data_IF_423995223373
#
_entry.id   IF_423995223373
#
_cell.length_a   1.000
_cell.length_b   1.000
_cell.length_c   1.000
_cell.angle_alpha   90.00
_cell.angle_beta   90.00
_cell.angle_gamma   90.00
#
_symmetry.space_group_name_H-M   'P 1'
#
loop_
_entity.id
_entity.type
_entity.pdbx_description
1 polymer ?
#
# COMPACT_ATOMS: atom_id res chain seq x y z
N UNK A 1 27.53 22.86 6.48
CA UNK A 1 27.05 22.67 7.43
C UNK A 1 27.86 22.50 8.79
N UNK A 2 27.39 22.93 9.69
CA UNK A 2 28.46 23.40 10.78
C UNK A 2 27.54 22.59 12.01
N UNK A 3 28.47 22.00 13.21
CA UNK A 3 27.79 21.29 14.08
C UNK A 3 26.71 21.41 14.79
N UNK A 4 26.57 23.07 14.75
CA UNK A 4 25.28 23.75 15.43
C UNK A 4 23.95 23.22 14.66
N UNK A 5 24.41 23.15 13.35
CA UNK A 5 22.69 22.44 12.41
C UNK A 5 22.57 21.13 13.09
N UNK A 6 23.16 20.77 13.40
CA UNK A 6 22.82 18.88 13.72
C UNK A 6 22.22 19.16 15.53
N UNK A 7 22.46 19.92 16.11
CA UNK A 7 21.94 20.58 17.50
C UNK A 7 20.35 20.73 17.30
N UNK A 8 20.36 21.79 16.04
CA UNK A 8 19.13 22.90 15.78
C UNK A 8 18.22 21.73 14.86
N UNK A 9 18.46 20.71 14.35
CA UNK A 9 17.90 19.34 13.53
C UNK A 9 17.24 18.52 14.69
N UNK A 10 18.59 17.99 15.44
CA UNK A 10 18.22 17.55 16.70
C UNK A 10 16.46 17.83 17.29
N UNK A 11 16.39 19.27 17.73
CA UNK A 11 15.67 19.80 18.40
C UNK A 11 14.21 19.64 18.12
N UNK A 12 14.47 20.07 16.77
CA UNK A 12 12.97 19.95 15.71
C UNK A 12 12.46 18.51 15.35
N UNK A 13 13.39 17.19 15.07
CA UNK A 13 13.11 16.34 14.70
C UNK A 13 12.74 15.46 16.12
N UNK A 14 13.65 15.74 17.66
CA UNK A 14 12.97 14.99 18.41
C UNK A 14 11.87 15.31 19.08
N UNK A 15 11.24 16.68 19.09
CA UNK A 15 10.08 17.08 19.80
C UNK A 15 8.79 16.36 18.43
N UNK A 16 8.64 16.21 17.07
CA UNK A 16 8.50 15.82 16.45
C UNK A 16 7.74 14.19 16.22
N UNK A 17 9.25 13.52 17.20
CA UNK A 17 9.09 11.88 17.17
C UNK A 17 8.39 11.57 18.40
N UNK A 18 8.53 12.53 19.36
CA UNK A 18 8.11 12.01 20.50
C UNK A 18 6.29 12.29 21.22
N UNK A 19 5.74 12.38 20.34
CA UNK A 19 4.40 12.98 20.14
C UNK A 19 3.70 11.15 19.94
N UNK A 20 2.82 11.58 21.65
CA UNK A 20 1.78 9.96 21.37
C UNK A 20 1.62 8.81 20.40
N UNK A 21 0.71 10.14 19.33
CA UNK A 21 0.68 9.48 18.15
C UNK A 21 1.84 8.85 17.32
N UNK A 22 3.07 9.46 16.96
CA UNK A 22 3.93 8.82 16.27
C UNK A 22 4.52 7.93 17.08
N UNK A 23 4.74 8.08 18.64
CA UNK A 23 4.79 6.53 19.48
C UNK A 23 4.31 5.92 19.15
N UNK A 24 2.76 5.73 19.40
CA UNK A 24 1.67 4.62 18.96
C UNK A 24 1.55 4.30 17.87
N UNK A 25 2.08 4.83 16.88
CA UNK A 25 2.01 4.54 15.33
C UNK A 25 3.41 3.47 15.02
N UNK A 26 4.25 3.50 16.05
CA UNK A 26 5.65 3.01 15.45
C UNK A 26 5.48 1.71 16.41
N UNK A 27 5.04 1.28 17.75
CA UNK A 27 4.59 0.05 17.75
C UNK A 27 3.42 -0.82 17.16
N UNK A 28 2.51 -0.25 16.66
CA UNK A 28 1.51 -0.40 15.89
C UNK A 28 2.17 -1.29 14.68
N UNK A 29 3.44 -0.94 13.93
CA UNK A 29 3.88 -1.02 12.52
C UNK A 29 5.02 -2.11 13.17
N UNK A 30 5.66 -1.83 14.38
CA UNK A 30 6.27 -3.07 14.81
C UNK A 30 6.22 -4.42 15.04
N UNK A 31 4.46 -4.19 15.29
CA UNK A 31 3.70 -5.71 15.76
C UNK A 31 4.28 -5.92 17.26
N UNK A 32 4.32 -5.10 18.07
CA UNK A 32 4.91 -4.50 19.50
C UNK A 32 3.49 -4.29 19.98
N UNK A 33 2.40 -5.11 20.48
CA UNK A 33 1.55 -4.61 21.13
C UNK A 33 1.50 -4.48 22.40
N UNK A 34 1.12 -3.60 23.53
CA UNK A 34 0.99 -3.50 24.46
C UNK A 34 0.38 -4.47 24.85
N UNK A 35 0.55 -5.64 26.27
CA UNK A 35 -0.18 -6.68 26.80
C UNK A 35 -1.97 -6.08 26.87
N UNK A 36 -2.22 -6.21 26.03
CA UNK A 36 -3.87 -6.40 26.34
C UNK A 36 -4.60 -7.98 25.99
N UNK A 37 -5.23 -8.19 27.21
CA UNK A 37 -5.66 -9.26 28.11
C UNK A 37 -6.92 -9.61 27.62
N UNK A 38 -7.24 -9.04 26.71
CA UNK A 38 -8.61 -8.87 25.70
C UNK A 38 -7.84 -8.95 24.18
N UNK A 39 -7.02 -9.23 23.79
CA UNK A 39 -6.25 -9.45 22.36
C UNK A 39 -5.60 -10.53 22.39
N UNK A 40 -4.79 -10.93 23.61
CA UNK A 40 -4.36 -12.10 23.48
C UNK A 40 -5.31 -13.26 24.42
N UNK A 41 -5.26 -14.39 24.04
CA UNK A 41 -5.68 -15.18 24.63
C UNK A 41 -4.31 -16.25 24.92
N UNK A 42 -4.91 -16.99 26.20
CA UNK A 42 -4.20 -18.03 26.70
C UNK A 42 -3.70 -18.86 26.06
N UNK A 43 -4.20 -19.43 24.54
CA UNK A 43 -3.57 -19.80 23.20
C UNK A 43 -2.47 -19.35 22.29
N UNK A 44 -2.47 -17.80 22.62
CA UNK A 44 -1.55 -17.33 22.02
C UNK A 44 -0.01 -17.26 22.48
N UNK A 45 0.34 -17.73 23.75
CA UNK A 45 1.40 -18.21 24.80
C UNK A 45 1.25 -19.50 24.81
N UNK A 46 0.33 -20.78 24.08
CA UNK A 46 1.33 -21.85 24.50
C UNK A 46 2.70 -22.11 23.60
N UNK A 47 3.11 -22.95 23.91
CA UNK A 47 4.48 -23.54 23.12
C UNK A 47 3.52 -24.42 22.14
N UNK A 48 4.06 -24.09 20.78
CA UNK A 48 3.97 -24.79 19.30
C UNK A 48 4.53 -26.05 19.90
N UNK A 49 3.79 -27.03 19.73
CA UNK A 49 4.05 -28.29 19.99
C UNK A 49 4.45 -28.51 18.08
N UNK A 50 5.77 -28.50 18.26
CA UNK A 50 6.17 -28.85 16.62
C UNK A 50 6.57 -30.36 16.11
N UNK A 51 5.93 -31.22 17.29
CA UNK A 51 6.07 -32.35 17.17
C UNK A 51 4.50 -32.94 16.58
N UNK A 52 3.73 -32.80 16.34
CA UNK A 52 2.23 -32.94 15.75
C UNK A 52 2.65 -33.14 14.35
N UNK A 53 3.83 -32.96 13.78
CA UNK A 53 3.77 -32.95 12.03
C UNK A 53 3.50 -34.66 11.20
N UNK A 54 2.61 -35.08 11.13
CA UNK A 54 2.59 -36.60 10.59
C UNK A 54 3.84 -36.61 9.77
N UNK A 55 4.47 -37.95 9.66
CA UNK A 55 5.92 -37.96 8.78
C UNK A 55 5.29 -38.20 7.32
N UNK A 56 5.75 -37.05 6.21
CA UNK A 56 5.04 -37.60 5.34
C UNK A 56 5.24 -39.15 4.42
N UNK A 57 4.28 -39.69 4.48
CA UNK A 57 3.85 -41.04 3.91
C UNK A 57 4.22 -40.67 2.02
N UNK A 58 5.20 -41.15 1.45
CA UNK A 58 5.64 -40.84 0.07
C UNK A 58 4.72 -42.49 -0.53
N UNK A 59 3.11 -41.72 -1.24
CA UNK A 59 2.36 -42.65 -1.91
C UNK A 59 3.37 -43.36 -2.86
N UNK A 60 3.88 -44.44 -3.21
CA UNK A 60 3.86 -44.92 -4.33
C UNK A 60 2.89 -45.98 -4.69
N UNK A 61 2.13 -45.36 -5.81
CA UNK A 61 0.83 -46.62 -5.68
C UNK A 61 1.49 -47.63 -6.26
N UNK A 62 1.26 -49.40 -6.00
CA UNK A 62 0.99 -50.13 -7.12
C UNK A 62 1.36 -51.31 -5.64
N UNK A 63 -0.08 -52.32 -5.99
CA UNK A 63 -0.28 -53.62 -5.92
C UNK A 63 0.03 -53.84 -4.70
N UNK A 64 -1.07 -54.43 -4.04
CA UNK A 64 -1.57 -55.72 -3.64
C UNK A 64 -1.27 -56.74 -2.46
N UNK A 65 -2.31 -57.13 -1.37
CA UNK A 65 -1.89 -58.27 -1.19
C UNK A 65 -1.88 -58.08 0.73
N UNK A 66 -2.66 -58.34 1.37
CA UNK A 66 -3.18 -59.52 2.96
C UNK A 66 -2.40 -59.01 3.91
N UNK A 67 -3.12 -59.01 5.24
CA UNK A 67 -3.34 -59.98 6.58
C UNK A 67 -2.70 -59.22 7.11
N UNK A 68 -4.07 -58.73 8.70
CA UNK A 68 -3.80 -59.10 9.88
C UNK A 68 -3.30 -58.40 10.62
N UNK A 69 -3.48 -57.74 11.68
CA UNK A 69 -2.80 -58.09 13.17
C UNK A 69 -1.55 -57.73 14.23
N UNK A 70 -1.26 -57.50 15.15
CA UNK A 70 -2.17 -56.73 16.24
C UNK A 70 -0.98 -56.69 17.26
N UNK A 71 -1.76 -55.98 18.38
CA UNK A 71 -0.98 -56.07 19.91
C UNK A 71 0.25 -54.85 20.36
N UNK A 72 0.01 -54.83 21.32
CA UNK A 72 1.35 -54.70 22.78
C UNK A 72 2.71 -53.50 22.46
N UNK A 73 2.48 -52.83 24.04
CA UNK A 73 3.58 -52.38 24.70
C UNK A 73 5.05 -52.60 24.14
N UNK A 74 5.36 -51.49 24.86
CA UNK A 74 6.18 -50.97 25.94
C UNK A 74 7.48 -51.47 25.86
N UNK A 75 8.13 -50.03 26.06
CA UNK A 75 9.76 -50.31 26.93
C UNK A 75 11.00 -50.31 26.18
N UNK A 76 11.38 -48.89 26.39
CA UNK A 76 12.87 -48.75 27.16
C UNK A 76 14.09 -50.18 26.01
N UNK A 77 15.23 -49.56 25.84
CA UNK A 77 16.69 -49.24 26.36
C UNK A 77 17.38 -49.16 25.74
N UNK A 78 18.95 -48.37 26.23
CA UNK A 78 19.57 -47.50 25.61
C UNK A 78 20.47 -48.46 25.28
N UNK A 79 20.91 -48.31 23.75
CA UNK A 79 22.69 -48.84 23.18
C UNK A 79 23.48 -48.04 22.66
N UNK A 80 24.47 -47.55 23.72
CA UNK A 80 25.33 -47.12 22.69
C UNK A 80 26.30 -47.51 21.42
N UNK A 81 26.35 -47.31 20.48
CA UNK A 81 27.87 -47.62 19.72
C UNK A 81 28.13 -46.60 18.54
N UNK A 82 29.01 -46.35 18.04
CA UNK A 82 29.78 -46.30 16.85
C UNK A 82 29.68 -44.82 15.56
N UNK A 83 30.62 -44.21 15.76
CA UNK A 83 31.43 -43.41 14.62
C UNK A 83 30.62 -44.38 13.44
N UNK A 84 30.43 -43.58 12.29
CA UNK A 84 31.39 -43.94 11.21
C UNK A 84 30.01 -43.60 9.78
N UNK A 85 29.76 -41.90 9.56
CA UNK A 85 29.38 -42.08 8.31
C UNK A 85 29.72 -40.53 7.41
N UNK A 86 30.84 -41.42 6.52
CA UNK A 86 31.29 -40.19 5.38
C UNK A 86 29.84 -39.96 4.91
N UNK A 87 30.12 -38.29 5.20
CA UNK A 87 29.14 -37.41 3.91
C UNK A 87 30.14 -36.10 3.36
N UNK A 88 29.53 -36.94 1.83
CA UNK A 88 30.59 -35.63 1.19
C UNK A 88 29.91 -34.37 1.24
N UNK A 89 30.65 -33.50 1.20
CA UNK A 89 30.40 -31.93 1.24
C UNK A 89 29.71 -31.18 2.63
N UNK A 90 30.55 -31.30 3.98
CA UNK A 90 30.55 -30.41 5.23
C UNK A 90 30.86 -28.97 4.44
N UNK A 91 30.73 -27.72 3.91
CA UNK A 91 31.07 -26.81 3.76
C UNK A 91 31.03 -25.58 4.72
N UNK A 92 32.06 -25.40 5.10
CA UNK A 92 32.50 -24.71 6.33
C UNK A 92 31.57 -23.44 6.13
N UNK A 93 31.21 -22.64 7.05
CA UNK A 93 30.25 -21.28 6.98
C UNK A 93 31.59 -19.93 6.37
N UNK A 94 33.11 -20.39 6.33
CA UNK A 94 33.77 -19.41 6.09
C UNK A 94 34.26 -20.01 4.12
N UNK A 95 34.09 -20.87 3.83
CA UNK A 95 33.56 -21.38 2.52
C UNK A 95 32.11 -20.69 1.52
N UNK A 96 31.65 -19.96 2.31
CA UNK A 96 30.41 -18.94 1.50
C UNK A 96 31.41 -17.62 1.22
N UNK A 97 31.58 -17.73 -0.40
CA UNK A 97 31.85 -16.81 -1.41
C UNK A 97 31.27 -15.53 -1.03
N UNK A 98 31.86 -14.53 -0.84
CA UNK A 98 31.67 -13.09 0.19
C UNK A 98 30.90 -12.70 -0.81
N UNK A 99 29.85 -11.93 -0.07
CA UNK A 99 28.34 -11.22 -0.50
C UNK A 99 28.84 -10.45 -1.43
N UNK A 100 27.76 -10.66 -3.06
CA UNK A 100 27.59 -9.80 -3.68
C UNK A 100 28.11 -8.30 -3.11
N UNK A 101 29.23 -7.90 -3.91
CA UNK A 101 29.17 -6.29 -3.55
C UNK A 101 28.27 -5.84 -4.78
N UNK A 102 27.64 -4.89 -3.85
CA UNK A 102 26.95 -3.76 -4.64
C UNK A 102 27.82 -3.19 -6.25
N UNK A 103 26.83 -2.90 -7.21
CA UNK A 103 27.82 -2.04 -8.03
C UNK A 103 28.34 -0.42 -7.41
N UNK A 104 29.34 0.07 -8.27
CA UNK A 104 29.92 0.85 -7.72
C UNK A 104 29.00 2.42 -7.81
N UNK A 105 28.25 3.13 -7.24
CA UNK A 105 27.09 3.83 -7.21
C UNK A 105 27.44 5.09 -8.21
N UNK A 106 26.75 5.39 -9.74
CA UNK A 106 26.69 6.31 -9.95
C UNK A 106 26.79 7.67 -9.51
N UNK A 107 27.91 8.40 -9.41
CA UNK A 107 27.69 9.54 -9.36
C UNK A 107 26.57 10.25 -10.29
N UNK A 108 25.78 10.74 -10.01
CA UNK A 108 25.23 11.61 -10.71
C UNK A 108 25.83 12.81 -10.43
N UNK A 109 26.18 13.92 -11.56
CA UNK A 109 26.98 15.19 -11.35
C UNK A 109 25.03 16.02 -10.75
N UNK A 110 25.99 16.69 -9.75
CA UNK A 110 25.08 17.23 -8.51
C UNK A 110 24.68 18.61 -9.82
N UNK A 111 24.21 18.99 -10.43
CA UNK A 111 23.78 19.88 -10.73
C UNK A 111 23.37 20.91 -10.17
N UNK A 112 23.88 21.80 -9.71
CA UNK A 112 24.34 23.23 -8.78
C UNK A 112 23.59 23.97 -9.81
N UNK A 113 22.05 24.10 -9.75
CA UNK A 113 21.55 25.43 -10.07
C UNK A 113 22.64 26.57 -9.38
N UNK A 114 23.36 27.42 -9.99
CA UNK A 114 23.90 28.92 -9.55
C UNK A 114 22.31 29.51 -10.45
N UNK A 115 21.44 29.81 -9.30
CA UNK A 115 21.03 31.27 -9.49
C UNK A 115 21.91 32.33 -9.54
N UNK A 116 21.71 32.76 -10.33
CA UNK A 116 22.88 34.16 -10.44
C UNK A 116 21.92 34.65 -10.97
N UNK A 117 21.15 36.28 -10.18
CA UNK A 117 20.63 37.38 -10.57
C UNK A 117 21.04 37.93 -11.73
N UNK A 118 20.63 38.92 -12.54
CA UNK A 118 21.36 39.98 -12.85
C UNK A 118 19.43 41.58 -12.85
N UNK A 119 20.20 42.37 -12.00
CA UNK A 119 19.46 43.72 -11.95
C UNK A 119 19.49 44.11 -13.45
N UNK A 120 18.35 44.37 -13.86
CA UNK A 120 17.99 45.75 -14.62
C UNK A 120 18.33 45.92 -15.61
N UNK A 121 17.60 46.40 -16.53
CA UNK A 121 17.83 47.38 -17.85
C UNK A 121 16.56 47.76 -18.30
N UNK A 122 16.22 49.14 -18.38
CA UNK A 122 14.91 49.50 -19.50
C UNK A 122 15.23 49.16 -20.66
N UNK A 123 13.89 48.71 -21.49
CA UNK A 123 14.11 48.86 -22.86
C UNK A 123 12.56 48.91 -23.23
N UNK A 124 12.19 50.11 -23.79
CA UNK A 124 10.91 50.38 -24.46
C UNK A 124 11.21 50.44 -25.84
N UNK A 125 9.81 49.76 -26.29
CA UNK A 125 8.75 49.86 -27.99
C UNK A 125 8.47 48.59 -28.30
N UNK A 126 7.78 48.97 -28.93
CA UNK A 126 7.13 48.28 -30.88
C UNK A 126 6.76 46.64 -30.33
N UNK A 127 5.91 46.54 -30.52
CA UNK A 127 4.58 46.18 -30.98
C UNK A 127 4.87 44.53 -31.49
N UNK A 128 4.27 43.73 -30.78
CA UNK A 128 3.78 42.46 -31.51
C UNK A 128 2.61 42.40 -30.92
N UNK A 129 2.00 41.62 -31.87
CA UNK A 129 0.52 41.18 -32.09
C UNK A 129 0.04 39.84 -30.56
N UNK A 130 -0.80 40.49 -30.03
CA UNK A 130 -1.32 39.69 -29.24
C UNK A 130 -2.27 38.63 -29.59
N UNK A 131 -1.74 37.44 -29.81
CA UNK A 131 -2.13 36.31 -29.90
C UNK A 131 -3.17 36.22 -28.68
N UNK A 132 -4.27 35.97 -29.39
CA UNK A 132 -5.36 35.30 -28.04
C UNK A 132 -4.78 33.87 -27.79
N UNK A 133 -4.00 33.69 -26.68
CA UNK A 133 -3.76 31.99 -26.44
C UNK A 133 -5.29 31.52 -26.55
N UNK A 134 -5.53 30.08 -27.23
CA UNK A 134 -6.27 29.86 -26.90
C UNK A 134 -7.46 29.20 -25.14
N UNK A 135 -7.86 29.39 -24.89
CA UNK A 135 -8.54 29.53 -23.32
C UNK A 135 -8.15 28.21 -23.63
N UNK A 136 -7.88 27.41 -22.27
CA UNK A 136 -7.94 26.09 -22.05
C UNK A 136 -9.33 25.63 -22.08
N UNK A 137 -9.91 24.50 -23.05
CA UNK A 137 -10.90 24.66 -23.17
C UNK A 137 -11.70 24.09 -21.28
N UNK A 138 -12.48 24.98 -21.26
CA UNK A 138 -13.83 24.79 -19.92
C UNK A 138 -13.79 23.27 -19.80
N UNK A 139 -12.87 22.81 -18.67
CA UNK A 139 -13.42 21.12 -18.50
C UNK A 139 -14.91 21.40 -18.18
N UNK A 140 -15.57 21.26 -19.27
CA UNK A 140 -17.00 20.61 -18.94
C UNK A 140 -17.53 19.17 -17.41
N UNK A 141 -17.81 19.95 -16.79
CA UNK A 141 -18.04 19.23 -15.54
C UNK A 141 -19.58 19.30 -16.46
N UNK A 142 -20.10 17.94 -16.75
CA UNK A 142 -20.85 17.59 -17.37
C UNK A 142 -21.96 17.08 -16.11
N UNK A 143 -22.59 17.98 -15.25
CA UNK A 143 -23.15 17.40 -14.77
C UNK A 143 -24.83 16.95 -14.68
N UNK A 144 -24.94 16.72 -16.30
CA UNK A 144 -26.19 16.18 -16.79
C UNK A 144 -25.94 14.92 -17.60
N UNK A 145 -24.51 14.48 -17.90
CA UNK A 145 -25.01 13.34 -18.27
C UNK A 145 -25.22 12.10 -17.10
N UNK A 146 -26.08 10.82 -17.94
CA UNK A 146 -26.14 9.96 -17.00
C UNK A 146 -25.15 8.75 -16.78
N UNK A 147 -24.55 8.46 -15.67
CA UNK A 147 -23.18 7.87 -15.26
C UNK A 147 -23.26 6.43 -16.18
N UNK A 148 -22.07 6.26 -16.84
CA UNK A 148 -22.34 4.95 -17.70
C UNK A 148 -21.37 3.82 -17.41
N UNK A 149 -21.23 3.04 -17.80
CA UNK A 149 -20.44 2.15 -16.93
C UNK A 149 -19.15 2.06 -17.09
N UNK A 150 -18.45 1.90 -16.21
CA UNK A 150 -16.71 2.36 -15.88
C UNK A 150 -16.07 3.69 -15.54
N UNK A 151 -17.80 4.44 -15.60
CA UNK A 151 -17.53 6.22 -15.33
C UNK A 151 -16.83 6.30 -14.02
N UNK A 152 -15.75 7.02 -13.34
CA UNK A 152 -15.90 7.25 -11.96
C UNK A 152 -16.87 8.26 -12.01
N UNK A 153 -17.00 8.12 -10.27
CA UNK A 153 -18.31 8.90 -10.05
C UNK A 153 -17.59 9.44 -8.29
N UNK A 154 -18.33 10.64 -8.24
CA UNK A 154 -18.19 10.85 -6.35
C UNK A 154 -19.40 10.92 -6.05
N UNK A 155 -19.73 10.29 -4.76
CA UNK A 155 -20.63 9.62 -4.36
C UNK A 155 -20.86 10.40 -2.88
N UNK A 156 -22.10 11.20 -2.31
CA UNK A 156 -22.18 11.65 -0.96
C UNK A 156 -22.89 10.61 -0.35
N UNK A 157 -22.46 10.71 0.93
CA UNK A 157 -23.31 10.18 2.10
C UNK A 157 -23.48 10.81 3.35
N UNK A 158 -25.09 10.77 3.61
CA UNK A 158 -24.91 11.72 4.68
C UNK A 158 -24.84 11.08 5.79
N UNK A 159 -24.20 11.70 6.85
CA UNK A 159 -23.81 11.25 8.42
C UNK A 159 -24.58 11.64 9.39
N UNK A 160 -25.17 10.74 9.95
CA UNK A 160 -26.71 11.03 11.14
C UNK A 160 -25.96 11.72 11.98
N UNK A 161 -24.53 12.29 11.98
CA UNK A 161 -23.71 12.74 13.67
C UNK A 161 -23.43 13.95 13.21
N UNK A 162 -23.06 14.38 11.99
CA UNK A 162 -22.75 15.32 11.63
C UNK A 162 -23.26 16.43 10.63
N UNK A 163 -23.05 17.56 10.23
CA UNK A 163 -23.47 18.50 9.69
C UNK A 163 -22.58 18.28 8.15
N UNK A 164 -21.96 17.76 8.41
CA UNK A 164 -20.83 17.55 6.92
C UNK A 164 -21.16 15.84 6.66
N UNK A 165 -21.13 16.24 4.66
CA UNK A 165 -21.35 15.15 3.64
C UNK A 165 -19.69 14.75 4.00
N UNK A 166 -20.04 12.92 3.66
CA UNK A 166 -19.24 12.22 3.57
C UNK A 166 -18.78 12.20 1.28
N UNK A 167 -17.64 12.19 1.19
CA UNK A 167 -17.49 12.08 -0.13
C UNK A 167 -16.67 10.61 -0.32
N UNK A 168 -17.03 9.62 -1.30
CA UNK A 168 -15.96 8.39 -1.72
C UNK A 168 -16.45 8.56 -3.35
N UNK A 169 -15.16 8.37 -4.00
CA UNK A 169 -14.45 8.56 -4.68
C UNK A 169 -15.02 6.47 -5.69
N UNK A 170 -15.68 6.32 -6.81
CA UNK A 170 -15.72 5.00 -7.03
C UNK A 170 -16.15 5.24 -8.42
N UNK A 171 -16.03 3.90 -8.92
CA UNK A 171 -16.31 2.98 -10.23
C UNK A 171 -17.58 2.41 -10.37
N UNK A 172 -18.33 2.62 -11.43
CA UNK A 172 -19.33 1.85 -11.96
C UNK A 172 -19.54 1.01 -12.69
N UNK A 173 -19.67 0.00 -11.47
CA UNK A 173 -19.59 -1.90 -12.10
C UNK A 173 -20.81 -2.13 -13.23
N UNK A 174 -21.56 -1.70 -12.12
CA UNK A 174 -23.04 -2.29 -13.02
C UNK A 174 -24.55 -1.16 -12.71
N UNK A 175 -25.05 -1.18 -14.11
CA UNK A 175 -26.20 0.03 -13.85
C UNK A 175 -27.35 -0.66 -14.00
N UNK A 176 -28.65 -0.79 -13.23
CA UNK A 176 -29.92 -1.01 -12.96
C UNK A 176 -30.80 -0.62 -13.86
N UNK A 177 -32.00 -1.53 -15.25
CA UNK A 177 -32.60 -1.57 -15.79
C UNK A 177 -33.42 -0.17 -15.87
N UNK A 178 -33.71 0.21 -14.66
CA UNK A 178 -34.04 1.25 -14.26
C UNK A 178 -33.21 3.05 -14.03
N UNK A 179 -32.05 2.76 -14.32
CA UNK A 179 -30.69 3.92 -14.06
C UNK A 179 -31.10 4.33 -13.09
N UNK A 180 -31.57 3.81 -11.95
CA UNK A 180 -31.65 4.47 -10.51
C UNK A 180 -31.20 4.07 -9.49
N UNK A 181 -30.33 2.71 -9.65
CA UNK A 181 -29.53 1.78 -8.80
C UNK A 181 -28.46 2.04 -9.74
N UNK A 182 -27.49 1.87 -9.03
CA UNK A 182 -25.31 1.81 -9.99
C UNK A 182 -24.72 0.79 -8.86
N UNK A 183 -24.23 -0.01 -8.52
CA UNK A 183 -23.19 -0.78 -8.86
C UNK A 183 -22.11 -0.07 -8.71
N UNK A 184 -21.43 0.18 -7.71
CA UNK A 184 -20.22 1.33 -7.20
C UNK A 184 -19.45 0.55 -6.54
N UNK A 185 -18.23 0.28 -7.40
CA UNK A 185 -16.97 -0.47 -6.44
C UNK A 185 -15.98 1.01 -6.22
N UNK A 186 -16.06 1.16 -4.49
CA UNK A 186 -14.93 2.59 -3.65
C UNK A 186 -13.69 2.07 -3.84
N UNK A 187 -13.38 3.07 -4.25
CA UNK A 187 -11.30 3.36 -4.37
C UNK A 187 -11.37 4.03 -2.54
N UNK A 188 -9.94 3.51 -2.03
CA UNK A 188 -9.47 4.35 -1.00
C UNK A 188 -8.59 5.01 -1.36
N UNK A 189 -8.88 6.22 -0.30
CA UNK A 189 -7.89 7.33 -0.33
C UNK A 189 -6.41 7.13 -0.09
N UNK A 190 -5.47 7.16 -0.62
CA UNK A 190 -4.20 6.92 -0.07
C UNK A 190 -3.14 8.47 1.07
N UNK A 191 -2.89 7.83 2.30
CA UNK A 191 -2.56 8.28 3.06
C UNK A 191 -1.07 9.37 2.66
N UNK A 192 -0.60 8.46 1.90
CA UNK A 192 0.53 9.23 1.40
C UNK A 192 0.74 9.97 0.12
N UNK A 193 -0.02 10.31 -0.73
CA UNK A 193 -0.13 10.93 -1.73
C UNK A 193 -1.30 11.90 -1.96
N UNK A 194 -1.54 12.68 -1.32
CA UNK A 194 -2.99 13.72 -1.37
C UNK A 194 -3.55 13.75 -3.11
N UNK A 195 -4.92 13.59 -2.79
CA UNK A 195 -5.88 13.12 -4.18
C UNK A 195 -5.41 12.07 -4.72
N UNK A 196 -4.70 11.30 -4.21
CA UNK A 196 -4.83 9.50 -5.18
C UNK A 196 -5.42 8.58 -4.45
N UNK A 197 -6.09 7.51 -4.92
CA UNK A 197 -6.99 6.70 -5.03
C UNK A 197 -6.01 4.91 -5.39
N UNK A 198 -6.90 4.11 -4.18
CA UNK A 198 -6.10 2.78 -4.94
C UNK A 198 -7.55 2.18 -4.59
N UNK A 199 -7.30 1.17 -5.60
CA UNK A 199 -8.15 -0.42 -5.62
C UNK A 199 -7.79 -0.98 -4.30
N UNK A 200 -8.73 -1.05 -3.50
CA UNK A 200 -8.74 -2.06 -2.47
C UNK A 200 -8.46 -3.64 -2.86
N UNK A 201 -7.71 -4.26 -2.18
CA UNK A 201 -7.50 -5.66 -2.10
C UNK A 201 -9.33 -6.61 -2.22
N UNK A 202 -9.60 -5.87 -0.82
CA UNK A 202 -11.09 -6.29 -0.71
C UNK A 202 -11.69 -5.64 -1.45
N UNK A 203 -12.71 -5.97 -2.54
CA UNK A 203 -13.46 -5.04 -3.40
C UNK A 203 -14.75 -4.51 -2.37
N UNK A 204 -14.63 -3.21 -2.20
CA UNK A 204 -15.59 -2.30 -1.36
C UNK A 204 -17.42 -1.96 -2.00
N UNK A 205 -17.91 -2.61 -2.55
CA UNK A 205 -19.07 -2.45 -3.37
C UNK A 205 -20.15 -2.09 -2.97
N UNK A 206 -21.08 -1.21 -2.99
CA UNK A 206 -22.50 -1.09 -2.94
C UNK A 206 -23.33 -0.15 -3.63
N UNK A 207 -24.97 -0.80 -3.23
CA UNK A 207 -25.68 -0.02 -4.31
C UNK A 207 -26.41 1.21 -3.93
N UNK A 208 -25.62 2.13 -5.02
CA UNK A 208 -26.19 3.73 -4.80
C UNK A 208 -27.23 4.30 -5.47
N UNK A 209 -28.11 5.22 -5.24
CA UNK A 209 -29.23 5.79 -6.21
C UNK A 209 -28.64 6.86 -6.69
N UNK A 210 -29.01 7.24 -7.46
CA UNK A 210 -28.46 8.25 -8.51
C UNK A 210 -28.59 9.51 -7.84
N UNK A 211 -29.52 9.65 -6.80
CA UNK A 211 -29.57 11.50 -6.10
C UNK A 211 -28.06 11.36 -5.28
N UNK A 212 -27.71 9.99 -4.35
CA UNK A 212 -26.19 10.23 -3.94
C UNK A 212 -25.39 10.54 -4.55
N UNK A 213 -25.64 10.84 -5.92
CA UNK A 213 -24.17 10.90 -7.39
C UNK A 213 -23.96 11.82 -7.03
N UNK A 214 -22.78 12.89 -6.78
CA UNK A 214 -22.70 14.32 -6.92
C UNK A 214 -22.18 14.53 -8.10
N UNK A 215 -21.43 13.66 -8.54
CA UNK A 215 -20.43 14.45 -10.05
C UNK A 215 -19.54 12.80 -10.49
N UNK A 216 -20.06 12.72 -11.92
CA UNK A 216 -19.28 12.27 -12.71
C UNK A 216 -17.74 12.71 -12.77
N UNK A 217 -16.73 11.61 -12.87
CA UNK A 217 -15.29 12.67 -12.48
C UNK A 217 -14.43 11.90 -14.00
N UNK A 218 -13.49 12.77 -14.42
CA UNK A 218 -13.47 12.67 -15.83
C UNK A 218 -12.17 11.40 -15.44
N UNK A 219 -11.20 11.01 -16.72
CA UNK A 219 -10.63 9.71 -16.95
C UNK A 219 -10.01 9.75 -16.07
N UNK A 220 -9.09 8.93 -15.71
CA UNK A 220 -8.07 9.04 -13.99
C UNK A 220 -6.92 9.58 -14.95
N UNK A 221 -5.85 10.36 -14.55
CA UNK A 221 -4.39 10.66 -15.09
C UNK A 221 -3.45 9.28 -14.57
N UNK A 222 -3.23 8.63 -15.18
CA UNK A 222 -1.96 7.82 -14.80
C UNK A 222 -0.80 8.59 -14.47
N UNK A 223 -0.61 8.50 -13.34
CA UNK A 223 0.40 9.24 -12.46
C UNK A 223 1.96 8.45 -13.22
N UNK A 224 1.80 7.51 -13.66
CA UNK A 224 2.91 6.45 -13.78
C UNK A 224 4.60 6.95 -14.10
N UNK A 225 4.62 7.68 -14.04
CA UNK A 225 6.76 7.81 -13.85
C UNK A 225 7.73 6.92 -13.19
N UNK A 226 6.95 5.98 -12.69
CA UNK A 226 7.61 4.76 -12.11
C UNK A 226 6.49 3.16 -12.18
N UNK A 227 7.09 2.46 -12.42
CA UNK A 227 6.67 1.02 -12.30
C UNK A 227 5.14 0.57 -10.77
N UNK A 228 6.00 1.14 -9.89
CA UNK A 228 5.35 1.13 -8.53
C UNK A 228 4.55 2.02 -8.47
N UNK A 229 4.04 3.35 -9.06
CA UNK A 229 3.04 4.53 -9.18
C UNK A 229 1.95 3.53 -9.95
N UNK A 230 2.20 2.53 -10.70
CA UNK A 230 0.77 2.68 -11.69
C UNK A 230 -0.60 1.69 -11.17
N UNK A 231 -0.66 1.27 -9.27
CA UNK A 231 -1.98 1.34 -8.60
C UNK A 231 -2.44 2.64 -8.34
N UNK A 232 -1.87 3.58 -8.44
CA UNK A 232 -2.84 4.94 -7.99
C UNK A 232 -3.20 5.72 -8.69
N UNK A 233 -4.81 5.99 -8.40
CA UNK A 233 -5.20 7.06 -9.37
C UNK A 233 -5.32 8.34 -9.18
N UNK A 234 -5.36 9.00 -9.79
CA UNK A 234 -5.28 10.91 -9.83
C UNK A 234 -6.29 11.26 -11.04
N UNK A 235 -7.17 12.05 -10.25
CA UNK A 235 -7.52 12.92 -11.07
C UNK A 235 -7.07 14.19 -11.35
N UNK A 236 -7.71 14.90 -12.36
CA UNK A 236 -7.25 16.46 -12.49
C UNK A 236 -7.92 16.97 -11.43
N UNK A 237 -8.66 17.10 -10.38
CA UNK A 237 -10.37 17.54 -9.66
C UNK A 237 -8.73 17.70 -8.41
N UNK A 238 -9.21 18.89 -7.47
CA UNK A 238 -8.52 19.14 -6.24
C UNK A 238 -9.72 18.36 -5.14
N UNK A 239 -9.89 17.55 -4.73
CA UNK A 239 -10.97 16.95 -3.54
C UNK A 239 -10.60 17.72 -2.39
N UNK A 240 -11.05 18.39 -1.59
CA UNK A 240 -11.66 19.27 -0.32
C UNK A 240 -11.06 18.09 0.59
N UNK A 241 -11.08 18.49 1.22
CA UNK A 241 -10.84 17.26 3.52
C UNK A 241 -11.48 16.31 3.67
N UNK A 242 -13.01 16.49 2.63
CA UNK A 242 -13.85 15.41 3.20
C UNK A 242 -14.29 14.21 2.13
N UNK A 243 -12.94 13.92 1.17
CA UNK A 243 -13.57 12.89 0.27
C UNK A 243 -12.54 11.85 1.17
N UNK A 244 -12.95 10.66 1.54
CA UNK A 244 -12.27 9.45 2.01
C UNK A 244 -12.22 8.42 1.25
#
# INVERSE_FOLDING_TARGET
>A
MSIYDISRCFGVAFQRAMTPTNILASFRRTGIAHFDRHVFTDTDFLPSSVFDRPMPTMLNTTVGVDLMSATAEGSSTNKESKKLDENPNFISPKEFIGYPKAKPRKEKPNKRRRESEPEMSDRESSGGEFCPSPSPPAMDLVLNTNPKLNNFVLVKFAVKRSDTDLFYVGRVLTISENQNKFRVSFLRCSNKISNSFIYSTVEDESMVTKANIAMILPEPVATAKIKRQDRFITFKINFDKNVL
#
